data_IF_844219674541
#
_entry.id   IF_844219674541
#
_cell.length_a   1.000
_cell.length_b   1.000
_cell.length_c   1.000
_cell.angle_alpha   90.00
_cell.angle_beta   90.00
_cell.angle_gamma   90.00
#
_symmetry.space_group_name_H-M   'P 1'
#
loop_
_entity.id
_entity.type
_entity.pdbx_description
1 polymer ?
#
# COMPACT_ATOMS: atom_id res chain seq x y z
N UNK A 1 -8.21 18.62 10.45
CA UNK A 1 -8.45 17.59 9.48
C UNK A 1 -7.45 16.04 9.77
N UNK A 2 -8.13 14.99 9.50
CA UNK A 2 -7.53 13.74 9.55
C UNK A 2 -7.00 13.25 8.44
N UNK A 3 -5.63 12.83 7.98
CA UNK A 3 -4.98 11.99 6.94
C UNK A 3 -4.92 10.84 7.08
N UNK A 4 -5.51 9.70 6.95
CA UNK A 4 -5.47 8.30 6.85
C UNK A 4 -4.03 7.95 5.78
N UNK A 5 -3.41 7.67 6.63
CA UNK A 5 -1.74 8.10 5.61
C UNK A 5 -0.91 6.23 5.45
N UNK A 6 0.13 6.02 5.33
CA UNK A 6 1.38 5.09 5.06
C UNK A 6 1.54 5.34 3.73
N UNK A 7 0.93 5.81 3.07
CA UNK A 7 1.74 6.06 1.70
C UNK A 7 2.71 7.27 1.49
N UNK A 8 3.51 7.36 0.00
CA UNK A 8 4.02 8.72 -0.19
C UNK A 8 2.83 9.76 -0.64
N UNK A 9 1.80 9.70 -1.31
CA UNK A 9 0.53 10.53 -1.29
C UNK A 9 0.20 10.96 -0.43
N UNK A 10 -0.10 10.33 0.91
CA UNK A 10 -0.64 10.74 2.30
C UNK A 10 1.08 12.17 2.62
N UNK A 11 1.84 11.68 2.77
CA UNK A 11 3.18 12.49 3.10
C UNK A 11 3.46 13.70 2.06
N UNK A 12 2.77 13.64 0.71
CA UNK A 12 2.67 14.68 -0.10
C UNK A 12 1.88 15.32 0.07
N UNK A 13 0.58 14.80 0.45
CA UNK A 13 -0.48 15.89 0.53
C UNK A 13 -0.41 16.38 2.11
N UNK A 14 0.03 15.83 3.34
CA UNK A 14 0.11 16.38 4.65
C UNK A 14 1.10 17.81 4.06
N UNK A 15 2.43 17.87 3.83
CA UNK A 15 3.53 18.75 3.03
C UNK A 15 2.81 19.90 2.29
N UNK A 16 1.21 19.46 2.10
CA UNK A 16 1.04 20.43 0.87
C UNK A 16 0.21 21.47 1.73
N UNK A 17 -0.81 20.75 2.92
CA UNK A 17 -1.90 21.26 3.44
C UNK A 17 -1.56 22.05 4.38
N UNK A 18 -1.91 23.47 4.41
CA UNK A 18 -1.89 24.70 5.96
C UNK A 18 -2.97 24.03 6.79
N UNK A 19 -2.06 24.02 8.27
CA UNK A 19 -2.81 24.22 10.03
C UNK A 19 -3.25 22.74 10.04
N UNK A 20 -3.86 22.85 11.21
CA UNK A 20 -4.22 21.31 11.87
C UNK A 20 -4.39 20.22 11.26
N UNK A 21 -3.61 19.64 10.43
CA UNK A 21 -3.84 18.31 10.05
C UNK A 21 -2.47 17.33 11.17
N UNK A 22 -3.82 16.40 11.40
CA UNK A 22 -3.48 14.99 11.42
C UNK A 22 -3.11 14.26 10.94
N UNK A 23 -2.10 13.65 10.76
CA UNK A 23 -1.59 12.36 10.11
C UNK A 23 -2.19 10.98 10.75
N UNK A 24 -2.80 10.12 10.47
CA UNK A 24 -2.56 8.47 11.33
C UNK A 24 -2.15 7.41 10.62
N UNK A 25 -1.21 7.13 11.41
CA UNK A 25 -0.53 5.93 10.88
C UNK A 25 -0.46 4.33 11.37
N UNK A 26 -0.74 3.17 11.10
CA UNK A 26 -1.06 2.42 11.54
C UNK A 26 -0.48 1.64 12.59
N UNK A 27 1.03 1.92 12.41
CA UNK A 27 2.06 1.57 13.58
C UNK A 27 3.08 0.14 12.95
N UNK A 28 2.35 -0.15 11.80
CA UNK A 28 2.53 -1.24 11.20
C UNK A 28 4.40 -1.88 10.62
N UNK A 29 5.22 -0.10 10.85
CA UNK A 29 6.11 -0.39 10.30
C UNK A 29 7.31 0.07 11.59
N UNK A 30 8.35 -0.34 12.47
CA UNK A 30 8.88 0.03 13.74
C UNK A 30 9.18 1.70 13.55
N UNK A 31 9.89 1.76 12.18
CA UNK A 31 10.60 3.29 12.58
C UNK A 31 10.09 4.41 10.80
N UNK A 32 8.74 4.47 10.87
CA UNK A 32 7.87 4.97 10.16
C UNK A 32 8.50 6.20 8.84
N UNK A 33 8.72 6.80 7.97
CA UNK A 33 9.34 8.00 7.49
C UNK A 33 7.90 8.87 7.69
N UNK A 34 8.00 9.98 8.56
CA UNK A 34 6.77 10.86 9.28
C UNK A 34 6.77 11.96 8.39
N UNK A 35 5.43 11.96 8.11
CA UNK A 35 4.96 13.43 7.38
C UNK A 35 4.95 14.38 8.28
N UNK A 36 4.72 15.62 7.72
CA UNK A 36 4.75 16.99 8.45
C UNK A 36 3.57 17.58 8.85
N UNK A 37 3.60 17.79 10.57
CA UNK A 37 2.94 18.23 11.11
C UNK A 37 2.49 17.16 12.15
N UNK A 38 1.45 17.04 12.99
CA UNK A 38 0.96 16.20 14.09
C UNK A 38 0.75 15.15 13.70
N UNK A 39 1.33 13.91 14.29
CA UNK A 39 1.01 12.21 13.46
C UNK A 39 0.59 11.73 14.92
N UNK A 40 -0.44 10.58 14.39
CA UNK A 40 -0.80 9.51 15.70
C UNK A 40 -0.52 8.59 14.95
N UNK A 41 -0.08 7.53 15.72
CA UNK A 41 0.48 6.09 15.84
C UNK A 41 -0.48 5.02 16.25
N UNK A 42 -1.00 3.88 15.76
CA UNK A 42 -1.79 2.56 16.14
C UNK A 42 -3.24 2.88 15.46
N UNK A 43 -4.09 1.49 15.90
CA UNK A 43 -5.48 1.36 15.86
C UNK A 43 -6.49 2.36 16.19
N UNK A 44 -7.50 2.86 15.22
CA UNK A 44 -8.97 2.91 16.26
C UNK A 44 -9.71 2.58 16.96
N UNK A 45 -9.39 0.98 17.30
CA UNK A 45 -10.19 0.08 17.41
C UNK A 45 -11.85 -0.28 17.17
N UNK A 46 -11.15 -0.13 15.81
CA UNK A 46 -12.57 -0.51 14.74
C UNK A 46 -13.34 0.55 14.37
N UNK A 47 -14.52 0.76 13.69
CA UNK A 47 -15.86 1.60 13.08
C UNK A 47 -15.34 2.30 14.38
N UNK A 48 -16.34 1.81 15.92
CA UNK A 48 -16.86 2.89 16.78
C UNK A 48 -16.00 3.80 17.41
N UNK A 49 -14.51 3.45 17.44
CA UNK A 49 -13.31 4.03 17.96
C UNK A 49 -12.78 5.44 17.01
N UNK A 50 -13.10 4.66 16.07
CA UNK A 50 -13.08 5.83 14.67
C UNK A 50 -14.14 6.97 14.99
N UNK A 51 -15.38 6.66 15.15
CA UNK A 51 -16.46 7.46 15.08
C UNK A 51 -15.82 8.41 16.17
N UNK A 52 -15.82 7.83 17.39
CA UNK A 52 -15.29 8.53 18.62
C UNK A 52 -13.98 9.60 18.29
N UNK A 53 -13.11 9.22 18.18
CA UNK A 53 -11.95 9.87 17.76
C UNK A 53 -12.06 11.42 16.52
N UNK A 54 -13.31 10.83 15.98
CA UNK A 54 -13.08 12.10 14.77
C UNK A 54 -14.25 12.91 15.97
N UNK A 55 -15.20 12.57 16.50
CA UNK A 55 -16.04 13.72 17.15
C UNK A 55 -14.96 14.40 18.44
N UNK A 56 -14.59 13.38 18.89
CA UNK A 56 -13.36 14.04 20.50
C UNK A 56 -12.46 15.06 19.77
N UNK A 57 -11.81 14.96 18.69
CA UNK A 57 -10.57 15.67 18.18
C UNK A 57 -11.62 16.69 17.14
N UNK A 58 -12.94 16.97 16.78
CA UNK A 58 -13.38 17.85 16.03
C UNK A 58 -12.89 18.10 14.37
N UNK A 59 -12.78 16.65 14.17
CA UNK A 59 -12.42 16.51 12.63
C UNK A 59 -13.23 17.16 11.27
N UNK A 60 -13.40 17.89 10.91
CA UNK A 60 -13.95 18.28 9.91
C UNK A 60 -14.07 17.71 8.33
N UNK A 61 -12.90 17.13 8.45
CA UNK A 61 -12.72 16.80 6.89
C UNK A 61 -11.72 14.87 7.00
N UNK A 62 -11.60 13.74 6.48
CA UNK A 62 -10.79 12.80 6.40
C UNK A 62 -10.33 12.88 4.93
N UNK A 63 -8.87 12.57 4.58
CA UNK A 63 -8.80 12.13 3.47
C UNK A 63 -8.08 10.09 3.79
N UNK A 64 -8.91 9.27 2.91
CA UNK A 64 -8.56 8.36 3.29
C UNK A 64 -7.22 8.23 2.02
N UNK A 65 -5.75 8.16 2.36
CA UNK A 65 -4.91 8.43 1.25
C UNK A 65 -3.73 6.86 2.11
N UNK A 66 -4.66 6.01 2.87
CA UNK A 66 -3.78 4.25 2.95
C UNK A 66 -3.32 3.90 1.42
N UNK A 67 -2.77 2.37 1.94
CA UNK A 67 -2.29 2.12 0.69
C UNK A 67 -3.83 0.92 -0.21
N UNK A 68 -3.54 1.19 -1.16
CA UNK A 68 -4.73 0.26 -1.85
C UNK A 68 -5.52 -1.06 -1.67
N UNK A 69 -4.21 -1.58 -0.58
CA UNK A 69 -4.63 -2.96 -0.31
C UNK A 69 -5.39 -2.89 1.32
N UNK A 70 -5.51 -1.52 1.61
CA UNK A 70 -6.17 -1.10 3.10
C UNK A 70 -7.16 -1.16 3.45
N UNK A 71 -7.80 -2.34 2.42
CA UNK A 71 -9.58 -2.06 2.33
C UNK A 71 -9.70 -2.32 3.72
N UNK A 72 -9.43 -2.85 4.47
CA UNK A 72 -10.54 -2.84 6.15
C UNK A 72 -10.33 -1.39 6.66
N UNK A 73 -9.30 -0.31 6.93
CA UNK A 73 -8.84 0.44 6.96
C UNK A 73 -9.96 1.34 6.64
N UNK A 74 -9.71 1.51 4.92
CA UNK A 74 -10.96 2.20 4.17
C UNK A 74 -12.31 2.15 4.63
N UNK A 75 -12.89 0.56 4.31
CA UNK A 75 -14.27 0.44 4.55
C UNK A 75 -14.39 0.72 6.51
N UNK A 76 -13.64 0.92 7.48
CA UNK A 76 -13.83 1.57 8.61
C UNK A 76 -13.84 3.05 8.17
N UNK A 77 -13.07 3.79 7.51
CA UNK A 77 -13.45 5.06 7.22
C UNK A 77 -14.41 5.70 6.04
N UNK A 78 -14.97 4.97 5.34
CA UNK A 78 -16.39 5.09 4.95
C UNK A 78 -17.58 4.95 5.50
N UNK A 79 -17.74 3.90 6.67
CA UNK A 79 -18.66 3.85 7.76
C UNK A 79 -18.22 5.11 8.67
N UNK A 80 -17.38 4.84 9.20
CA UNK A 80 -16.88 5.55 10.68
C UNK A 80 -17.42 7.36 10.02
N UNK A 81 -16.82 7.85 8.94
CA UNK A 81 -17.39 9.47 8.37
C UNK A 81 -18.77 9.55 7.98
N UNK A 82 -19.50 8.55 7.86
CA UNK A 82 -20.32 8.27 7.51
C UNK A 82 -21.43 8.94 8.76
N UNK A 83 -21.28 8.13 9.61
CA UNK A 83 -22.05 7.91 11.33
C UNK A 83 -21.67 9.06 12.05
N UNK A 84 -20.33 9.99 11.73
CA UNK A 84 -19.97 11.19 12.20
C UNK A 84 -20.40 12.60 11.52
N UNK A 85 -20.69 12.09 9.84
CA UNK A 85 -21.56 13.59 9.70
C UNK A 85 -20.11 14.04 8.87
N UNK A 86 -18.70 13.55 8.78
CA UNK A 86 -17.74 14.06 8.30
C UNK A 86 -17.52 13.87 6.88
N UNK A 87 -17.03 14.50 6.05
CA UNK A 87 -16.48 14.30 4.78
C UNK A 87 -15.34 13.69 4.25
N UNK A 88 -15.85 12.76 3.28
CA UNK A 88 -15.17 11.82 3.11
C UNK A 88 -14.31 11.94 1.64
N UNK A 89 -12.89 11.91 1.29
CA UNK A 89 -12.06 11.56 0.46
C UNK A 89 -11.34 10.88 0.09
N UNK A 90 -11.13 9.95 -0.87
CA UNK A 90 -10.38 8.82 -0.85
C UNK A 90 -9.30 9.28 -1.93
N UNK A 91 -7.69 9.06 -1.74
CA UNK A 91 -6.72 9.67 -1.96
C UNK A 91 -6.10 7.72 -3.47
N UNK A 92 -6.32 8.00 -4.25
CA UNK A 92 -5.95 6.21 -4.51
C UNK A 92 -5.86 6.47 -5.84
N UNK A 93 -4.17 6.30 -6.07
CA UNK A 93 -3.31 6.81 -7.52
C UNK A 93 -4.39 5.51 -8.28
N UNK A 94 -3.95 4.98 -9.51
CA UNK A 94 -4.50 4.11 -10.44
C UNK A 94 -3.57 2.70 -10.67
N UNK A 95 -4.09 2.16 -11.09
CA UNK A 95 -4.00 0.70 -11.10
C UNK A 95 -2.80 0.70 -12.29
N UNK A 96 -1.45 -0.25 -12.02
CA UNK A 96 -1.08 -0.85 -13.45
C UNK A 96 -1.13 -1.39 -14.02
N UNK A 97 -0.76 -1.45 -15.64
CA UNK A 97 -1.58 -1.50 -16.76
C UNK A 97 -0.25 -2.33 -17.52
N UNK A 98 -0.32 -3.62 -17.65
CA UNK A 98 0.85 -4.35 -18.38
C UNK A 98 1.13 -3.57 -19.65
N UNK A 99 2.17 -3.02 -20.10
CA UNK A 99 2.66 -3.00 -21.33
C UNK A 99 3.29 -4.18 -22.05
N UNK A 100 3.61 -3.76 -23.59
CA UNK A 100 4.36 -4.33 -24.30
C UNK A 100 6.00 -5.07 -23.58
N UNK A 101 6.03 -6.62 -24.01
CA UNK A 101 6.85 -6.78 -23.31
C UNK A 101 6.63 -8.01 -21.80
N UNK A 102 5.72 -7.47 -21.36
CA UNK A 102 4.93 -7.69 -19.68
C UNK A 102 4.51 -8.84 -19.55
N UNK A 103 4.84 -10.27 -18.72
CA UNK A 103 4.21 -11.18 -18.81
C UNK A 103 3.54 -11.10 -17.35
N UNK A 104 2.44 -10.48 -17.51
CA UNK A 104 1.32 -10.46 -16.12
C UNK A 104 0.36 -11.55 -15.93
N UNK A 105 0.33 -12.60 -14.94
CA UNK A 105 -0.60 -13.17 -14.46
C UNK A 105 -1.53 -12.56 -13.22
N UNK A 106 -2.73 -12.38 -13.60
CA UNK A 106 -3.60 -11.44 -12.47
C UNK A 106 -4.47 -12.46 -11.77
N UNK A 107 -4.65 -12.51 -10.47
CA UNK A 107 -4.66 -13.51 -9.78
C UNK A 107 -5.64 -12.43 -8.35
N UNK A 108 -6.60 -12.96 -7.89
CA UNK A 108 -7.70 -12.44 -6.77
C UNK A 108 -7.26 -12.08 -5.77
N UNK A 109 -6.38 -13.00 -4.89
CA UNK A 109 -5.82 -12.78 -3.64
C UNK A 109 -4.35 -13.78 -3.88
N UNK A 110 -3.34 -13.33 -2.49
CA UNK A 110 -2.00 -14.48 -2.31
C UNK A 110 -2.34 -15.82 -2.11
N UNK A 111 -3.90 -16.36 -1.79
CA UNK A 111 -4.22 -17.63 -1.43
C UNK A 111 -3.86 -17.79 -2.90
N UNK A 112 -4.70 -17.72 -3.60
CA UNK A 112 -4.94 -17.54 -5.44
C UNK A 112 -3.27 -17.72 -6.07
N UNK A 113 -2.44 -16.72 -5.70
CA UNK A 113 -1.15 -16.66 -6.11
C UNK A 113 -0.11 -18.07 -5.38
N UNK A 114 -0.40 -18.55 -3.99
CA UNK A 114 0.48 -19.64 -3.49
C UNK A 114 -0.43 -20.81 -4.24
N UNK A 115 -1.74 -20.95 -4.49
CA UNK A 115 -2.35 -22.03 -4.70
C UNK A 115 -1.10 -22.81 -6.45
N UNK A 116 -1.08 -21.81 -7.07
CA UNK A 116 -0.59 -21.57 -8.13
C UNK A 116 0.77 -21.31 -8.61
N UNK A 117 1.47 -20.98 -8.05
CA UNK A 117 2.66 -20.48 -7.94
C UNK A 117 3.54 -21.09 -9.08
N UNK A 118 4.15 -20.25 -10.23
CA UNK A 118 5.04 -20.71 -10.93
C UNK A 118 6.64 -20.54 -10.31
N UNK A 119 7.14 -21.34 -11.36
CA UNK A 119 8.80 -21.00 -11.50
C UNK A 119 9.14 -21.66 -9.68
N UNK A 120 10.54 -21.67 -9.22
CA UNK A 120 11.00 -22.23 -8.22
C UNK A 120 12.05 -21.32 -7.26
N UNK A 121 11.98 -19.92 -8.12
CA UNK A 121 12.80 -18.80 -7.24
C UNK A 121 11.90 -17.55 -7.34
N UNK A 122 10.99 -17.45 -6.51
CA UNK A 122 10.05 -16.78 -6.20
C UNK A 122 10.42 -15.22 -5.61
N UNK A 123 10.28 -14.19 -6.03
CA UNK A 123 10.83 -12.59 -5.59
C UNK A 123 9.31 -12.08 -5.25
N UNK A 124 9.20 -11.99 -3.80
CA UNK A 124 7.61 -11.55 -3.37
C UNK A 124 7.93 -9.95 -2.71
N UNK A 125 7.29 -9.25 -3.19
CA UNK A 125 7.10 -8.08 -3.13
C UNK A 125 5.55 -7.39 -2.47
N UNK A 126 5.55 -8.67 -1.28
CA UNK A 126 4.15 -8.30 -1.09
C UNK A 126 4.06 -7.58 -0.11
N UNK A 127 5.20 -7.23 0.77
CA UNK A 127 5.16 -7.02 2.62
C UNK A 127 5.03 -8.13 3.55
N UNK A 128 5.35 -7.62 4.70
CA UNK A 128 6.02 -8.64 5.88
C UNK A 128 4.57 -9.25 6.34
N UNK A 129 3.39 -8.69 6.32
CA UNK A 129 2.09 -9.26 6.85
C UNK A 129 1.56 -10.56 5.94
N UNK A 130 2.33 -10.78 4.69
CA UNK A 130 1.68 -11.58 3.75
C UNK A 130 2.71 -12.36 3.06
N UNK A 131 3.96 -12.68 3.74
CA UNK A 131 4.50 -13.51 3.37
C UNK A 131 4.15 -15.03 3.86
N UNK A 132 3.68 -15.25 5.33
CA UNK A 132 2.74 -16.76 6.21
C UNK A 132 2.08 -17.03 4.71
N UNK A 133 1.41 -16.09 4.08
CA UNK A 133 0.64 -17.21 3.27
C UNK A 133 1.21 -18.12 1.84
N UNK A 134 2.45 -18.19 1.85
CA UNK A 134 3.62 -18.56 1.08
C UNK A 134 4.05 -20.06 2.16
N UNK A 135 3.55 -19.92 3.47
CA UNK A 135 4.30 -20.62 4.40
C UNK A 135 4.65 -22.67 3.64
N UNK A 136 3.01 -22.66 2.75
CA UNK A 136 2.90 -24.68 2.76
C UNK A 136 3.64 -24.48 1.41
N UNK A 137 4.52 -23.63 0.57
CA UNK A 137 5.04 -23.52 -1.06
C UNK A 137 6.46 -24.42 -0.64
N UNK A 138 6.72 -25.11 -1.79
CA UNK A 138 8.06 -26.00 -1.47
C UNK A 138 8.97 -24.76 -2.14
N UNK A 139 8.67 -24.03 -3.35
CA UNK A 139 10.05 -22.96 -3.80
C UNK A 139 10.98 -21.98 -2.90
N UNK A 140 11.82 -21.70 -3.75
CA UNK A 140 13.08 -21.11 -3.15
C UNK A 140 11.60 -19.31 -2.92
N UNK A 141 12.05 -19.07 -1.78
CA UNK A 141 11.36 -17.50 -1.73
C UNK A 141 12.56 -16.23 -1.24
N UNK A 142 12.79 -15.23 -2.21
CA UNK A 142 13.29 -13.82 -2.04
C UNK A 142 12.16 -13.09 -1.27
N UNK A 143 11.80 -12.83 -0.18
CA UNK A 143 11.21 -11.64 0.56
C UNK A 143 11.64 -10.43 0.71
N UNK A 144 11.60 -9.56 0.24
CA UNK A 144 11.96 -8.27 0.72
C UNK A 144 10.69 -7.39 1.45
N UNK A 145 11.34 -7.35 2.24
CA UNK A 145 10.60 -6.03 3.43
C UNK A 145 11.09 -5.00 4.39
N UNK A 146 10.59 -4.27 4.69
CA UNK A 146 11.05 -3.27 5.60
C UNK A 146 11.32 -3.44 6.68
N UNK A 147 10.69 -4.35 7.37
CA UNK A 147 10.94 -5.10 9.19
C UNK A 147 10.57 -6.39 8.81
N UNK A 148 11.26 -7.01 9.36
CA UNK A 148 11.46 -8.98 9.60
C UNK A 148 9.90 -9.08 9.73
N UNK A 149 9.83 -10.28 8.49
CA UNK A 149 8.31 -10.90 8.63
C UNK A 149 8.09 -11.58 10.07
N UNK A 150 6.89 -12.06 10.64
CA UNK A 150 6.84 -12.82 11.12
C UNK A 150 6.29 -14.78 11.03
N UNK A 151 6.62 -15.72 11.38
CA UNK A 151 6.12 -17.29 11.45
C UNK A 151 4.69 -16.40 11.45
N UNK A 152 4.15 -17.72 10.51
CA UNK A 152 4.74 -18.71 9.55
C UNK A 152 5.34 -17.79 8.20
N UNK A 153 6.40 -19.04 8.31
CA UNK A 153 7.42 -18.63 6.92
C UNK A 153 7.49 -19.96 6.02
N UNK A 154 7.97 -19.32 4.61
CA UNK A 154 8.46 -20.81 3.98
C UNK A 154 9.57 -21.05 4.39
N UNK A 155 9.69 -22.64 4.21
CA UNK A 155 10.77 -23.22 4.92
C UNK A 155 12.09 -22.93 3.88
N UNK A 156 12.09 -22.04 2.90
CA UNK A 156 13.05 -21.92 1.79
C UNK A 156 12.94 -20.40 1.71
N UNK A 157 13.45 -19.66 2.52
CA UNK A 157 13.47 -18.09 2.54
C UNK A 157 14.61 -17.33 2.55
N UNK A 158 14.62 -16.12 2.14
CA UNK A 158 16.08 -15.26 2.09
C UNK A 158 14.72 -14.20 2.24
N UNK A 159 15.49 -13.48 3.35
CA UNK A 159 14.71 -11.65 3.86
C UNK A 159 15.42 -11.09 3.69
N UNK A 160 15.24 -10.44 2.67
CA UNK A 160 16.00 -8.89 2.61
C UNK A 160 15.07 -7.28 2.65
N UNK A 161 16.00 -7.38 4.05
CA UNK A 161 15.79 -5.79 4.32
C UNK A 161 15.90 -4.87 4.03
N UNK A 162 14.75 -4.12 3.09
CA UNK A 162 15.47 -3.16 2.48
C UNK A 162 14.09 -2.02 2.14
N UNK A 163 15.08 -0.62 1.91
CA UNK A 163 13.25 0.30 1.83
C UNK A 163 13.55 1.19 1.13
N UNK A 164 12.93 1.35 0.05
CA UNK A 164 13.22 2.12 -1.19
C UNK A 164 13.02 3.69 -1.22
N UNK A 165 13.93 4.35 -2.28
CA UNK A 165 12.98 4.08 -3.59
C UNK A 165 14.06 3.11 -4.03
N UNK A 166 13.54 2.03 -4.91
CA UNK A 166 14.39 1.17 -5.74
C UNK A 166 14.71 1.65 -7.60
N UNK A 167 16.01 1.15 -7.97
CA UNK A 167 16.08 1.70 -9.14
C UNK A 167 15.72 -0.01 -10.42
N UNK A 168 15.72 0.39 -11.84
CA UNK A 168 15.65 -0.74 -12.49
C UNK A 168 16.59 -1.68 -12.38
N UNK A 169 17.93 -0.63 -12.40
CA UNK A 169 19.19 -1.65 -12.35
C UNK A 169 19.81 -2.24 -11.21
N UNK A 170 19.04 -1.80 -10.12
CA UNK A 170 19.10 -2.59 -8.78
C UNK A 170 17.96 -3.84 -8.78
N UNK A 171 16.99 -3.63 -9.15
CA UNK A 171 15.63 -4.88 -9.26
C UNK A 171 16.48 -6.06 -10.19
N UNK A 172 17.40 -5.22 -11.45
CA UNK A 172 17.06 -6.67 -12.52
C UNK A 172 18.75 -6.91 -11.75
N UNK A 173 20.05 -5.97 -11.30
CA UNK A 173 20.79 -7.09 -9.94
C UNK A 173 20.66 -8.08 -9.12
N UNK A 174 19.36 -7.53 -8.49
CA UNK A 174 18.95 -8.14 -7.44
C UNK A 174 18.26 -9.91 -7.92
N UNK A 175 17.89 -9.63 -8.62
CA UNK A 175 16.65 -10.56 -9.61
C UNK A 175 17.76 -11.35 -10.14
N UNK A 176 18.34 -11.18 -10.54
CA UNK A 176 19.83 -12.38 -11.17
C UNK A 176 20.82 -12.87 -10.50
N UNK A 177 21.08 -11.91 -9.31
CA UNK A 177 21.97 -12.80 -8.10
C UNK A 177 21.52 -14.00 -7.80
N UNK A 178 19.90 -13.63 -7.21
CA UNK A 178 19.26 -14.35 -6.84
C UNK A 178 18.30 -15.72 -7.73
N UNK A 179 18.93 -15.61 -8.89
CA UNK A 179 18.36 -15.94 -10.02
C UNK A 179 16.40 -16.47 -9.84
N UNK A 180 15.99 -15.43 -9.90
CA UNK A 180 14.50 -14.95 -9.57
C UNK A 180 13.80 -15.31 -11.11
N UNK A 181 13.38 -16.20 -11.13
CA UNK A 181 12.14 -17.10 -11.88
C UNK A 181 10.94 -16.43 -12.20
N UNK A 182 10.44 -15.92 -10.63
CA UNK A 182 8.54 -15.38 -11.34
C UNK A 182 9.12 -14.08 -10.18
N UNK A 183 8.03 -13.33 -10.04
CA UNK A 183 7.99 -12.03 -9.26
C UNK A 183 6.78 -12.22 -8.69
N UNK A 184 5.99 -11.96 -7.91
CA UNK A 184 5.17 -11.47 -6.50
C UNK A 184 4.92 -10.52 -6.06
N UNK A 185 3.49 -9.63 -6.78
CA UNK A 185 3.32 -8.72 -6.22
C UNK A 185 1.94 -8.13 -5.90
N UNK A 186 2.14 -7.25 -5.22
CA UNK A 186 0.30 -6.21 -5.25
C UNK A 186 0.08 -5.33 -5.98
N UNK A 187 -0.69 -5.38 -6.78
CA UNK A 187 -1.18 -3.55 -7.76
C UNK A 187 -0.54 -2.73 -6.06
N UNK A 188 0.05 -2.49 -5.90
CA UNK A 188 0.15 -0.94 -5.32
C UNK A 188 -0.16 -0.03 -6.16
N UNK A 189 0.18 0.43 -7.76
CA UNK A 189 0.00 1.10 -8.54
C UNK A 189 1.37 2.55 -8.33
N UNK A 190 1.49 3.44 -9.06
CA UNK A 190 2.39 4.72 -8.85
C UNK A 190 3.46 3.94 -9.13
N UNK A 191 4.16 5.32 -9.39
CA UNK A 191 6.02 5.21 -10.07
C UNK A 191 6.67 4.46 -9.00
N UNK A 192 6.95 4.60 -7.51
CA UNK A 192 7.75 4.42 -6.71
C UNK A 192 8.42 2.61 -6.54
N UNK A 193 7.14 1.98 -6.65
CA UNK A 193 7.56 0.82 -6.89
C UNK A 193 6.91 0.21 -7.68
N UNK A 194 7.03 0.96 -9.27
CA UNK A 194 7.32 0.31 -10.31
C UNK A 194 8.31 -0.57 -10.96
N UNK A 195 9.47 0.17 -10.50
CA UNK A 195 11.40 -0.86 -10.89
C UNK A 195 11.25 -2.44 -10.93
N UNK A 196 10.55 -2.65 -9.96
CA UNK A 196 10.17 -4.42 -10.07
C UNK A 196 9.71 -4.83 -11.44
N UNK A 197 9.11 -4.01 -11.63
CA UNK A 197 7.84 -4.63 -12.81
C UNK A 197 9.14 -4.58 -14.19
N UNK A 198 9.90 -3.09 -14.49
CA UNK A 198 10.66 -2.73 -15.46
C UNK A 198 11.67 -3.91 -15.20
N UNK A 199 12.00 -4.22 -14.63
CA UNK A 199 13.08 -5.08 -14.34
C UNK A 199 12.62 -6.72 -14.76
N UNK A 200 11.77 -7.24 -14.22
CA UNK A 200 10.53 -8.48 -14.43
C UNK A 200 10.76 -8.26 -16.25
N UNK A 201 10.28 -7.49 -16.72
CA UNK A 201 10.20 -7.38 -18.67
C UNK A 201 11.55 -7.29 -18.78
N UNK A 202 12.74 -6.44 -18.48
CA UNK A 202 13.97 -6.51 -19.50
C UNK A 202 14.81 -8.01 -19.09
N UNK A 203 13.72 -8.66 -17.48
CA UNK A 203 14.77 -10.37 -17.82
C UNK A 203 13.72 -11.25 -18.38
N UNK A 204 12.67 -11.03 -19.16
CA UNK A 204 11.48 -11.76 -19.12
C UNK A 204 11.05 -12.94 -17.89
N UNK A 205 11.20 -11.87 -16.75
CA UNK A 205 10.44 -12.53 -15.60
C UNK A 205 9.08 -12.79 -15.70
N UNK A 206 8.22 -13.96 -15.46
CA UNK A 206 6.50 -13.92 -15.18
C UNK A 206 6.62 -12.76 -13.79
N UNK A 207 5.38 -12.30 -14.03
CA UNK A 207 4.83 -11.41 -12.62
C UNK A 207 3.36 -11.72 -11.95
N UNK A 208 3.62 -12.51 -11.29
CA UNK A 208 2.00 -12.37 -10.57
C UNK A 208 1.02 -11.11 -9.90
N UNK A 209 0.16 -11.01 -10.47
CA UNK A 209 -0.22 -9.19 -10.16
C UNK A 209 -1.28 -9.72 -9.37
N UNK A 210 -1.34 -9.53 -8.09
CA UNK A 210 -2.42 -9.68 -7.19
C UNK A 210 -3.20 -8.22 -7.43
N UNK A 211 -4.45 -8.32 -7.89
CA UNK A 211 -5.57 -7.22 -8.07
C UNK A 211 -5.76 -6.71 -6.81
N UNK A 212 -6.37 -5.45 -7.10
CA UNK A 212 -6.71 -4.73 -5.64
C UNK A 212 -7.83 -5.17 -5.50
N UNK A 213 -8.63 -5.03 -4.07
CA UNK A 213 -9.81 -4.89 -3.83
C UNK A 213 -10.45 -4.05 -4.23
N UNK A 214 -11.81 -4.25 -4.17
CA UNK A 214 -12.86 -3.44 -4.92
C UNK A 214 -12.94 -1.86 -4.82
N UNK A 215 -13.20 -0.99 -5.89
CA UNK A 215 -13.43 0.58 -5.64
C UNK A 215 -14.28 0.61 -4.32
N UNK A 216 -13.72 1.33 -3.01
CA UNK A 216 -14.78 1.88 -1.69
C UNK A 216 -15.82 2.42 -2.36
N UNK A 217 -16.77 2.66 -1.63
CA UNK A 217 -18.40 3.37 -1.90
C UNK A 217 -17.69 4.90 -1.45
N UNK A 218 -17.30 5.69 -1.89
CA UNK A 218 -17.03 6.90 -1.56
C UNK A 218 -16.43 7.90 -2.66
N UNK A 219 -16.19 8.96 -3.06
CA UNK A 219 -15.62 10.26 -3.99
C UNK A 219 -14.05 9.69 -3.84
N UNK A 220 -13.52 9.41 -4.99
CA UNK A 220 -12.30 9.04 -5.49
C UNK A 220 -11.42 9.88 -5.99
N UNK A 221 -10.07 10.47 -5.81
CA UNK A 221 -9.36 11.07 -7.02
C UNK A 221 -8.30 10.17 -6.95
N UNK A 222 -7.48 10.40 -7.97
CA UNK A 222 -5.76 9.92 -7.96
C UNK A 222 -4.86 10.46 -8.32
N UNK A 223 -4.84 11.99 -7.45
CA UNK A 223 -3.67 12.80 -7.77
C UNK A 223 -3.31 13.39 -6.25
N UNK A 224 -2.62 13.44 -5.66
CA UNK A 224 -2.62 14.64 -4.52
C UNK A 224 -3.26 15.93 -5.12
N UNK A 225 -2.93 17.03 -6.15
CA UNK A 225 -3.34 18.01 -6.23
C UNK A 225 -5.03 18.19 -6.57
N UNK A 226 -5.60 17.08 -7.07
CA UNK A 226 -7.01 16.97 -6.89
C UNK A 226 -7.96 16.77 -5.04
N UNK A 227 -7.02 16.20 -4.58
CA UNK A 227 -7.03 16.00 -2.89
C UNK A 227 -7.03 17.07 -2.78
N UNK A 228 -5.66 18.01 -3.09
CA UNK A 228 -5.19 19.49 -1.78
C UNK A 228 -6.77 20.25 -2.47
N UNK A 229 -7.24 20.25 -3.74
CA UNK A 229 -8.43 21.09 -4.27
C UNK A 229 -9.25 20.90 -3.90
N UNK A 230 -9.84 19.58 -3.11
CA UNK A 230 -10.95 18.75 -2.76
C UNK A 230 -11.04 19.77 -1.31
N UNK A 231 -9.74 19.36 -0.39
CA UNK A 231 -9.75 20.38 0.95
C UNK A 231 -9.83 21.80 0.99
N UNK A 232 -9.46 22.21 -0.01
CA UNK A 232 -9.63 23.81 0.01
C UNK A 232 -11.10 24.15 -0.10
N UNK A 233 -11.92 23.28 -0.90
CA UNK A 233 -13.33 23.83 -1.47
C UNK A 233 -13.98 23.57 -0.53
N UNK A 234 -13.43 22.94 0.43
CA UNK A 234 -14.55 22.34 1.87
C UNK A 234 -14.31 23.31 2.67
N UNK A 235 -13.04 23.94 3.07
CA UNK A 235 -12.56 25.05 3.70
C UNK A 235 -13.49 26.35 3.68
N UNK A 236 -13.49 26.61 2.17
CA UNK A 236 -14.02 27.86 1.53
C UNK A 236 -15.18 28.08 2.54
N UNK A 237 -16.51 27.52 2.83
CA UNK A 237 -17.41 27.62 3.37
C UNK A 237 -18.07 28.51 4.49
N UNK A 238 -17.34 29.23 5.06
CA UNK A 238 -17.86 30.25 6.44
C UNK A 238 -18.56 31.52 5.76
#
# INVERSE_FOLDING_TARGET
MLILGGTGEARRLAARLPGEVVSSLAGRVAAPRLPEGEVRVGGFGGVDGLVEWLRANGITAVVDATHPFAATMTAHAVEATARAGVPLLVLRRPGWTAGPGDDWRWVGSLEEAAADLPGERVFLTTGRQDVGVFAGCGQFFLARSVDPPEPPMPQRIHVLLDRGPFTVDGEVALMREHAIDVLVTKDSGGGQTSAKLAAARLLGVPVVVVRRPPPPAAPTVDSVDAAVEWVRRGSGGA
#
